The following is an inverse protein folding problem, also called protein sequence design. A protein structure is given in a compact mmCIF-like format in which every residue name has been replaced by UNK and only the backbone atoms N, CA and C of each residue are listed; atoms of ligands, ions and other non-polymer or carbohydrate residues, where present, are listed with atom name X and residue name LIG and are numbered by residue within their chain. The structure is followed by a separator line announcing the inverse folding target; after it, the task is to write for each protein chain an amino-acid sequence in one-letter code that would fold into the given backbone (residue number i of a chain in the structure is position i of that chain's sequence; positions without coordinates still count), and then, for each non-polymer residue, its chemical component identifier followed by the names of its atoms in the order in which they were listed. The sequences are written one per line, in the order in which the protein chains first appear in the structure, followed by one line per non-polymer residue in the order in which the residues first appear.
data_IF_471152407816
#
_entry.id   IF_471152407816
#
_cell.length_a   1.000
_cell.length_b   1.000
_cell.length_c   1.000
_cell.angle_alpha   90.00
_cell.angle_beta   90.00
_cell.angle_gamma   90.00
#
_symmetry.space_group_name_H-M   'P 1'
#
loop_
_entity.id
_entity.type
_entity.pdbx_description
1 polymer ?
#
# COMPACT_ATOMS: atom_id res chain seq x y z
N UNK A 1 -21.71 0.00 5.78
CA UNK A 1 -22.00 0.47 5.94
C UNK A 1 -23.22 -0.02 7.12
N UNK A 2 -22.89 -0.48 8.24
CA UNK A 2 -23.49 -0.98 9.08
C UNK A 2 -24.89 -0.29 9.16
N UNK A 3 -25.85 -0.85 9.02
CA UNK A 3 -27.69 0.10 8.89
C UNK A 3 -27.95 0.37 10.57
N UNK A 4 -27.17 0.72 10.93
CA UNK A 4 -27.70 0.97 12.38
C UNK A 4 -27.28 3.19 12.12
N UNK A 5 -28.42 3.30 11.14
CA UNK A 5 -29.29 4.23 11.51
C UNK A 5 -30.55 4.20 12.45
N UNK A 6 -30.35 4.27 13.62
CA UNK A 6 -31.22 4.32 14.66
C UNK A 6 -31.55 5.45 14.70
N UNK A 7 -33.19 5.94 15.32
CA UNK A 7 -33.01 7.06 16.11
C UNK A 7 -32.30 7.38 17.43
N UNK A 8 -31.36 8.67 16.85
CA UNK A 8 -30.58 8.72 18.16
C UNK A 8 -31.42 9.58 19.45
N UNK A 9 -31.84 8.74 19.90
CA UNK A 9 -32.46 9.18 21.12
C UNK A 9 -32.37 10.21 21.74
N UNK A 10 -30.84 10.58 22.26
CA UNK A 10 -30.86 12.08 22.55
C UNK A 10 -29.76 12.74 21.93
N UNK A 11 -30.03 13.44 20.89
CA UNK A 11 -28.53 13.88 20.08
C UNK A 11 -28.09 14.86 20.68
N UNK A 12 -28.46 15.93 21.68
CA UNK A 12 -27.64 16.22 22.67
C UNK A 12 -26.72 15.79 23.71
N UNK A 13 -26.67 14.45 23.99
CA UNK A 13 -25.73 13.50 24.64
C UNK A 13 -24.84 13.03 23.77
N UNK A 14 -25.44 12.88 22.72
CA UNK A 14 -24.06 11.71 21.15
C UNK A 14 -23.29 13.57 21.28
N UNK A 15 -23.53 14.68 20.90
CA UNK A 15 -23.24 15.71 20.85
C UNK A 15 -21.82 16.04 21.65
N UNK A 16 -22.27 15.98 22.74
CA UNK A 16 -21.54 16.74 24.21
C UNK A 16 -20.54 15.68 24.24
N UNK A 17 -20.75 14.05 23.75
CA UNK A 17 -19.49 12.60 23.67
C UNK A 17 -18.42 13.30 22.63
N UNK A 18 -18.98 13.67 21.42
CA UNK A 18 -18.38 13.99 20.74
C UNK A 18 -17.37 15.03 20.72
N UNK A 19 -17.96 16.28 21.87
CA UNK A 19 -17.40 17.25 21.78
C UNK A 19 -16.19 17.31 22.67
N UNK A 20 -16.67 16.36 23.96
CA UNK A 20 -15.85 16.23 24.53
C UNK A 20 -14.19 15.32 24.40
N UNK A 21 -14.92 14.54 23.37
CA UNK A 21 -13.23 13.69 22.83
C UNK A 21 -12.89 14.75 21.84
N UNK A 22 -12.78 16.01 21.11
CA UNK A 22 -12.52 16.38 20.22
C UNK A 22 -11.78 17.40 21.62
N UNK A 23 -12.34 18.24 21.88
CA UNK A 23 -11.34 18.69 23.16
C UNK A 23 -10.34 17.89 23.85
N UNK A 24 -10.59 16.89 24.13
CA UNK A 24 -8.91 15.93 24.45
C UNK A 24 -8.18 15.36 23.34
N UNK A 25 -8.79 15.56 21.84
CA UNK A 25 -7.77 15.72 20.87
C UNK A 25 -7.18 17.19 20.64
N UNK A 26 -7.62 17.97 21.18
CA UNK A 26 -6.67 19.31 20.97
C UNK A 26 -5.91 19.42 21.66
N UNK A 27 -6.19 19.12 22.97
CA UNK A 27 -5.64 19.79 24.16
C UNK A 27 -4.68 18.70 24.58
N UNK A 28 -4.87 17.75 24.15
CA UNK A 28 -3.54 16.22 25.24
C UNK A 28 -3.61 15.31 24.32
N UNK A 29 -4.04 15.29 22.67
CA UNK A 29 -3.43 14.58 21.42
C UNK A 29 -4.37 13.32 21.24
N UNK A 30 -3.64 12.90 19.86
CA UNK A 30 -4.32 11.56 19.96
C UNK A 30 -4.09 10.05 20.56
N UNK A 31 -3.14 9.67 21.03
CA UNK A 31 -2.78 8.98 22.25
C UNK A 31 -3.61 8.98 23.58
N UNK A 32 -3.76 10.51 23.69
CA UNK A 32 -4.43 10.21 25.15
C UNK A 32 -6.11 10.06 25.03
N UNK A 33 -6.50 10.56 23.40
CA UNK A 33 -8.10 10.16 22.88
C UNK A 33 -8.29 8.74 22.86
N UNK A 34 -7.34 8.20 22.27
CA UNK A 34 -7.06 6.54 21.52
C UNK A 34 -7.12 5.96 23.39
N UNK A 35 -6.35 6.02 24.03
CA UNK A 35 -6.29 5.80 25.79
C UNK A 35 -7.83 5.81 26.38
N UNK A 36 -8.14 6.93 25.93
CA UNK A 36 -9.33 7.02 26.91
C UNK A 36 -11.08 6.20 25.94
N UNK A 37 -10.80 6.51 24.86
CA UNK A 37 -11.76 5.01 23.54
C UNK A 37 -11.27 3.68 24.44
N UNK A 38 -10.09 3.14 24.31
CA UNK A 38 -9.64 2.09 25.04
C UNK A 38 -10.71 1.34 26.00
N UNK A 39 -10.34 2.27 27.28
CA UNK A 39 -10.89 2.09 28.65
C UNK A 39 -12.15 2.70 28.41
N UNK A 40 -13.02 3.34 27.56
CA UNK A 40 -14.64 3.37 27.37
C UNK A 40 -15.26 1.79 26.60
N UNK A 41 -14.52 1.29 25.46
CA UNK A 41 -14.46 0.19 25.01
C UNK A 41 -14.40 -1.13 26.38
N UNK A 42 -13.55 -0.84 26.92
CA UNK A 42 -13.17 -2.40 27.92
C UNK A 42 -14.56 -2.26 28.94
N UNK A 43 -14.63 -1.32 29.63
CA UNK A 43 -16.04 -0.84 30.43
C UNK A 43 -17.20 -1.67 29.60
N UNK A 44 -17.65 -0.95 28.07
CA UNK A 44 -19.15 -1.42 28.07
C UNK A 44 -19.24 -3.00 27.67
N UNK A 45 -18.14 -3.58 26.92
CA UNK A 45 -17.54 -5.14 26.93
C UNK A 45 -18.08 -5.66 28.53
N UNK A 46 -17.34 -5.11 29.80
CA UNK A 46 -17.65 -5.89 30.89
C UNK A 46 -18.96 -5.83 31.38
N UNK A 47 -19.61 -5.03 31.11
CA UNK A 47 -20.67 -4.60 31.53
C UNK A 47 -22.10 -5.08 30.36
N UNK A 48 -21.48 -5.86 29.58
CA UNK A 48 -23.00 -6.64 28.57
C UNK A 48 -22.63 -5.95 27.33
N UNK A 49 -22.06 -4.56 26.81
CA UNK A 49 -22.51 -4.11 25.88
C UNK A 49 -21.89 -4.45 24.66
N UNK A 50 -22.67 -4.99 23.48
CA UNK A 50 -22.21 -5.40 22.69
C UNK A 50 -21.83 -4.35 21.38
N UNK A 51 -20.48 -4.49 21.57
CA UNK A 51 -19.55 -3.77 20.45
C UNK A 51 -19.87 -4.31 19.47
N UNK A 52 -20.16 -3.96 18.05
CA UNK A 52 -19.54 -4.41 16.73
C UNK A 52 -18.02 -4.08 16.36
N UNK A 53 -17.27 -4.91 16.52
CA UNK A 53 -15.69 -4.27 16.31
C UNK A 53 -15.53 -5.02 14.87
N UNK A 54 -15.44 -3.73 14.53
CA UNK A 54 -15.17 -3.55 13.03
C UNK A 54 -13.86 -3.24 13.26
N UNK A 55 -12.68 -4.27 12.72
CA UNK A 55 -11.51 -4.24 12.51
C UNK A 55 -11.23 -2.64 11.36
N UNK A 56 -11.91 -2.02 10.83
CA UNK A 56 -11.80 -1.60 9.75
C UNK A 56 -11.49 0.61 9.96
N UNK A 57 -10.45 0.54 9.98
CA UNK A 57 -10.22 2.48 9.99
C UNK A 57 -11.44 3.03 8.39
N UNK A 58 -11.11 4.52 8.71
CA UNK A 58 -11.65 5.12 7.99
C UNK A 58 -10.73 4.52 6.63
N UNK A 59 -11.49 5.09 5.58
CA UNK A 59 -11.33 4.62 3.96
C UNK A 59 -10.52 6.52 3.49
N UNK A 60 -9.11 6.40 4.50
CA UNK A 60 -7.98 7.47 4.02
C UNK A 60 -6.80 6.81 4.47
N UNK A 61 -5.67 7.32 4.01
CA UNK A 61 -4.33 7.33 4.39
C UNK A 61 -4.12 7.02 6.10
N UNK A 62 -3.48 5.94 6.25
CA UNK A 62 -3.10 5.80 7.33
C UNK A 62 -2.26 6.57 7.96
N UNK A 63 -1.09 7.58 7.13
CA UNK A 63 -0.23 8.05 7.50
C UNK A 63 -0.56 9.24 7.09
N UNK A 64 -0.84 10.44 7.82
CA UNK A 64 -1.16 11.70 7.06
C UNK A 64 -0.43 12.59 6.52
N UNK A 65 -0.79 13.39 5.68
CA UNK A 65 0.52 14.20 5.12
C UNK A 65 1.74 15.21 5.69
N UNK A 66 1.59 16.00 6.98
CA UNK A 66 2.25 16.41 8.27
C UNK A 66 3.41 14.97 8.56
N UNK A 67 3.01 14.07 8.70
CA UNK A 67 3.53 12.94 8.86
C UNK A 67 4.29 12.03 8.12
N UNK A 68 4.38 12.12 6.77
CA UNK A 68 4.74 11.65 5.65
C UNK A 68 6.48 12.27 5.51
N UNK A 69 7.18 11.37 5.73
CA UNK A 69 8.41 11.18 5.29
C UNK A 69 8.97 11.81 4.10
N UNK A 70 9.95 12.42 3.49
CA UNK A 70 10.44 13.02 2.19
C UNK A 70 11.43 11.86 1.29
N UNK A 71 11.08 12.11 0.31
CA UNK A 71 11.12 11.08 -0.47
C UNK A 71 12.50 11.17 -1.18
N UNK A 72 13.64 10.45 -0.85
CA UNK A 72 14.96 10.55 -0.75
C UNK A 72 15.54 10.57 -2.54
N UNK A 73 14.62 9.97 -3.18
CA UNK A 73 15.14 9.89 -4.66
C UNK A 73 14.74 11.31 -5.75
N UNK A 74 15.01 11.14 -6.73
CA UNK A 74 14.42 11.98 -8.07
C UNK A 74 12.98 11.57 -8.25
N UNK A 75 12.48 12.62 -8.09
CA UNK A 75 11.01 11.85 -8.89
C UNK A 75 10.87 11.11 -10.54
N UNK A 76 11.47 12.75 -11.05
CA UNK A 76 11.75 12.74 -12.56
C UNK A 76 12.60 11.87 -12.96
N UNK A 77 13.98 11.27 -12.81
CA UNK A 77 14.44 10.18 -13.12
C UNK A 77 13.53 9.17 -13.11
N UNK A 78 13.58 8.71 -11.32
CA UNK A 78 12.42 7.57 -11.57
C UNK A 78 11.67 7.23 -11.83
N UNK A 79 10.62 8.12 -12.00
CA UNK A 79 9.77 8.40 -13.14
C UNK A 79 10.23 7.90 -14.60
N UNK A 80 11.42 8.39 -15.30
CA UNK A 80 11.64 7.72 -16.21
C UNK A 80 12.16 6.54 -16.77
N UNK A 81 12.70 6.06 -15.70
CA UNK A 81 13.44 4.59 -15.53
C UNK A 81 12.18 3.68 -15.07
N UNK A 82 11.45 4.04 -14.58
CA UNK A 82 10.18 3.42 -13.98
C UNK A 82 9.03 2.87 -15.57
N UNK A 83 8.97 4.16 -16.73
CA UNK A 83 8.59 4.48 -17.94
C UNK A 83 9.23 2.90 -18.72
N UNK A 84 10.34 3.28 -18.56
CA UNK A 84 11.24 2.27 -19.46
C UNK A 84 11.01 0.92 -19.40
N UNK A 85 10.99 0.58 -18.05
CA UNK A 85 10.47 -0.79 -17.57
C UNK A 85 9.40 -0.70 -17.88
N UNK A 86 8.24 -0.26 -17.84
CA UNK A 86 7.17 -0.42 -18.37
C UNK A 86 6.46 -1.01 -19.84
N UNK A 87 7.78 -0.03 -20.59
CA UNK A 87 7.89 -0.09 -22.35
C UNK A 87 8.17 -1.74 -22.55
N UNK A 88 9.32 -1.86 -21.91
CA UNK A 88 9.75 -3.17 -22.08
C UNK A 88 8.84 -4.06 -21.52
N UNK A 89 8.15 -4.67 -20.74
CA UNK A 89 7.13 -5.40 -20.11
C UNK A 89 6.27 -5.72 -21.21
N UNK A 90 5.58 -4.05 -21.46
CA UNK A 90 4.71 -4.60 -22.92
C UNK A 90 5.04 -5.43 -23.81
N UNK A 91 6.40 -4.20 -24.31
CA UNK A 91 6.79 -5.07 -25.85
C UNK A 91 7.34 -6.39 -25.81
N UNK A 92 7.65 -7.09 -24.81
CA UNK A 92 8.07 -8.33 -24.19
C UNK A 92 6.65 -9.24 -24.58
N UNK A 93 5.69 -8.98 -23.91
CA UNK A 93 4.28 -9.40 -23.87
C UNK A 93 3.50 -9.21 -25.17
N UNK A 94 3.81 -8.41 -25.77
CA UNK A 94 3.22 -7.92 -27.33
C UNK A 94 3.93 -8.98 -28.42
N UNK A 95 5.50 -8.74 -28.24
CA UNK A 95 6.55 -9.59 -28.80
C UNK A 95 6.32 -11.46 -29.05
N UNK A 96 5.61 -12.10 -27.31
CA UNK A 96 5.12 -12.93 -27.57
C UNK A 96 3.69 -13.54 -28.39
N UNK A 97 3.20 -12.79 -27.90
CA UNK A 97 1.63 -12.53 -28.74
C UNK A 97 1.50 -12.63 -30.12
N UNK A 98 2.54 -11.80 -30.63
CA UNK A 98 2.67 -12.03 -31.97
C UNK A 98 3.03 -13.28 -32.75
N UNK A 99 3.83 -14.21 -31.93
CA UNK A 99 4.15 -15.12 -32.41
C UNK A 99 3.15 -16.20 -32.52
N UNK A 100 2.15 -16.09 -31.75
CA UNK A 100 0.79 -16.95 -32.20
C UNK A 100 0.86 -18.67 -31.93
N UNK A 101 1.30 -18.60 -30.48
CA UNK A 101 1.26 -19.55 -30.10
C UNK A 101 0.84 -19.97 -28.50
N UNK A 102 -0.16 -19.47 -27.92
CA UNK A 102 -0.50 -19.21 -27.00
C UNK A 102 0.32 -18.92 -25.94
N UNK A 103 1.05 -18.15 -25.96
CA UNK A 103 1.91 -17.96 -24.81
C UNK A 103 1.36 -17.63 -23.46
N UNK A 104 0.15 -16.63 -24.30
CA UNK A 104 -0.20 -15.74 -22.31
C UNK A 104 0.86 -14.79 -22.60
N UNK A 105 0.54 -13.72 -21.01
CA UNK A 105 1.19 -12.92 -20.35
C UNK A 105 0.50 -11.79 -20.05
N UNK A 106 0.66 -11.34 -18.69
CA UNK A 106 0.08 -10.43 -18.54
C UNK A 106 0.77 -8.71 -17.93
N UNK A 107 -0.11 -7.72 -18.43
CA UNK A 107 0.18 -6.46 -18.42
C UNK A 107 -0.39 -5.27 -17.74
N UNK A 108 -1.45 -6.07 -17.09
CA UNK A 108 -2.19 -4.65 -16.38
C UNK A 108 -1.65 -4.91 -15.02
N UNK A 109 -1.66 -5.92 -14.69
CA UNK A 109 -0.87 -6.44 -13.25
C UNK A 109 0.47 -6.22 -12.82
N UNK A 110 0.91 -6.04 -14.07
CA UNK A 110 2.61 -5.07 -13.15
C UNK A 110 2.33 -3.60 -13.56
N UNK A 111 1.58 -3.02 -14.59
CA UNK A 111 0.92 -1.52 -14.85
C UNK A 111 0.36 -1.19 -13.42
N UNK A 112 -0.24 -1.93 -12.87
CA UNK A 112 -0.85 -1.29 -11.35
C UNK A 112 -0.12 -1.13 -10.09
N UNK A 113 1.20 -1.87 -10.24
CA UNK A 113 1.99 -2.43 -9.41
C UNK A 113 3.32 -1.63 -9.49
N UNK A 114 3.79 -1.27 -10.99
CA UNK A 114 4.86 -0.84 -11.17
C UNK A 114 5.69 0.13 -10.70
N UNK A 115 5.01 1.38 -9.68
CA UNK A 115 5.66 2.33 -9.29
C UNK A 115 5.83 1.77 -7.67
N UNK A 116 5.03 0.65 -7.30
CA UNK A 116 5.58 -0.02 -5.73
C UNK A 116 6.53 -0.38 -5.40
N UNK A 117 6.91 -1.28 -6.84
CA UNK A 117 7.91 -2.47 -6.91
C UNK A 117 9.33 -1.57 -7.29
N UNK A 118 9.15 -0.16 -7.96
CA UNK A 118 9.72 0.92 -8.15
C UNK A 118 10.47 1.47 -7.27
N UNK A 119 9.49 1.91 -5.67
CA UNK A 119 10.33 1.97 -5.11
C UNK A 119 11.00 1.14 -4.03
N UNK A 120 10.38 0.08 -3.83
CA UNK A 120 10.75 -1.25 -3.43
C UNK A 120 12.67 -1.49 -4.06
N UNK A 121 12.40 -1.64 -5.13
CA UNK A 121 14.31 -1.47 -5.74
C UNK A 121 14.88 -0.42 -5.28
N UNK A 122 14.51 0.81 -5.62
CA UNK A 122 15.16 1.77 -5.19
C UNK A 122 15.37 2.12 -4.27
N UNK A 123 14.77 1.64 -3.06
CA UNK A 123 14.97 2.18 -1.24
C UNK A 123 14.62 1.24 0.11
N UNK A 124 14.61 -0.09 -0.51
CA UNK A 124 13.95 -0.57 -0.02
C UNK A 124 15.25 -2.19 -0.03
N UNK A 125 14.64 -2.97 -1.40
CA UNK A 125 14.96 -4.35 -1.37
C UNK A 125 16.42 -4.70 -1.59
N UNK A 126 16.79 -5.53 -0.56
CA UNK A 126 18.57 -6.02 -0.19
C UNK A 126 18.91 -7.03 -1.40
N UNK A 127 20.21 -6.58 -1.98
CA UNK A 127 20.32 -7.88 -2.24
C UNK A 127 21.45 -8.86 -1.57
N UNK A 128 21.52 -10.21 -2.01
CA UNK A 128 22.59 -10.63 -1.01
C UNK A 128 23.54 -9.92 -1.35
N UNK A 129 24.60 -10.14 -0.04
CA UNK A 129 25.73 -9.32 0.94
C UNK A 129 26.67 -10.16 1.20
N UNK A 130 27.51 -9.83 1.81
CA UNK A 130 28.64 -10.86 2.81
C UNK A 130 28.32 -11.09 3.86
N UNK A 131 26.79 -10.65 4.64
CA UNK A 131 26.11 -11.08 5.72
C UNK A 131 25.52 -11.80 5.49
N UNK A 132 24.62 -11.55 4.66
CA UNK A 132 23.56 -12.17 4.84
C UNK A 132 22.99 -12.41 3.33
N UNK A 133 21.94 -13.13 2.62
CA UNK A 133 21.36 -13.41 1.92
C UNK A 133 20.46 -12.29 1.07
N UNK A 134 20.28 -11.39 1.86
CA UNK A 134 19.21 -9.79 1.47
C UNK A 134 17.95 -10.24 1.57
N UNK A 135 16.94 -9.59 1.38
CA UNK A 135 15.66 -9.57 1.42
C UNK A 135 15.31 -11.06 0.36
N UNK A 136 14.21 -11.67 1.61
CA UNK A 136 13.36 -12.79 0.58
C UNK A 136 12.26 -11.99 0.01
N UNK A 137 12.12 -11.47 -1.44
CA UNK A 137 10.85 -10.96 -2.03
C UNK A 137 10.05 -12.13 -2.68
N UNK A 138 9.01 -12.10 -2.17
CA UNK A 138 8.10 -12.87 -2.89
C UNK A 138 6.97 -12.03 -3.90
N UNK A 139 7.61 -12.27 -5.01
CA UNK A 139 7.20 -11.19 -6.13
C UNK A 139 5.74 -11.58 -6.61
N UNK A 140 4.66 -11.16 -7.39
CA UNK A 140 3.48 -11.71 -7.49
C UNK A 140 3.81 -12.39 -9.13
N UNK A 141 3.57 -13.34 -9.00
CA UNK A 141 3.69 -14.12 -10.65
C UNK A 141 3.40 -13.43 -11.62
N UNK A 142 2.23 -12.93 -11.88
CA UNK A 142 1.86 -12.13 -12.99
C UNK A 142 2.72 -10.78 -13.12
N UNK A 143 3.73 -10.05 -11.99
CA UNK A 143 4.74 -9.45 -12.99
C UNK A 143 5.57 -9.50 -13.01
N UNK A 144 6.06 -10.84 -13.49
CA UNK A 144 7.48 -11.22 -13.89
C UNK A 144 7.82 -10.60 -15.28
N UNK A 145 6.78 -10.34 -16.09
CA UNK A 145 7.29 -9.16 -17.41
C UNK A 145 8.08 -8.19 -16.72
N UNK A 146 7.69 -7.58 -16.10
CA UNK A 146 8.11 -6.40 -15.63
C UNK A 146 9.53 -6.83 -14.87
N UNK A 147 9.51 -7.77 -14.20
CA UNK A 147 10.90 -8.13 -13.76
C UNK A 147 12.02 -8.36 -14.45
N UNK A 148 11.78 -9.12 -15.46
CA UNK A 148 12.14 -9.24 -17.05
C UNK A 148 12.81 -7.87 -17.33
N UNK A 149 11.72 -7.11 -17.36
CA UNK A 149 12.34 -5.48 -18.20
C UNK A 149 13.09 -5.08 -17.13
N UNK A 150 13.27 -4.89 -15.99
CA UNK A 150 14.12 -4.00 -15.52
C UNK A 150 15.70 -4.99 -15.34
N UNK A 151 15.55 -6.20 -14.99
CA UNK A 151 17.09 -6.93 -15.36
C UNK A 151 17.84 -6.47 -16.57
N UNK A 152 16.56 -6.72 -17.74
CA UNK A 152 17.13 -6.23 -18.99
C UNK A 152 17.92 -4.55 -18.99
N UNK A 153 17.04 -3.87 -18.27
CA UNK A 153 17.65 -2.21 -18.22
C UNK A 153 19.00 -2.30 -17.31
N UNK A 154 18.87 -3.08 -16.62
CA UNK A 154 20.42 -3.32 -15.65
C UNK A 154 21.22 -4.10 -15.93
N UNK A 155 21.00 -4.52 -17.50
CA UNK A 155 22.22 -5.53 -18.59
C UNK A 155 22.34 -7.03 -17.97
N UNK A 156 21.33 -7.14 -16.92
CA UNK A 156 21.16 -8.91 -16.51
C UNK A 156 20.75 -9.63 -17.33
N UNK A 157 19.57 -8.89 -18.49
CA UNK A 157 19.05 -9.90 -19.77
C UNK A 157 19.89 -9.38 -21.09
N UNK A 158 19.63 -10.37 -21.92
CA UNK A 158 19.99 -9.82 -23.03
C UNK A 158 18.69 -9.53 -24.07
N UNK A 159 18.83 -8.94 -25.39
CA UNK A 159 17.78 -8.90 -26.09
C UNK A 159 17.21 -9.99 -26.11
N UNK A 160 18.24 -11.24 -26.86
CA UNK A 160 17.59 -12.46 -27.23
C UNK A 160 17.01 -13.25 -25.92
N UNK A 161 17.24 -13.05 -25.08
CA UNK A 161 16.21 -13.32 -23.25
C UNK A 161 14.38 -12.71 -23.06
N UNK A 162 14.93 -11.62 -24.12
CA UNK A 162 13.51 -10.76 -24.33
C UNK A 162 12.53 -11.58 -25.32
N UNK A 163 12.57 -12.02 -26.16
CA UNK A 163 12.53 -12.54 -27.45
C UNK A 163 11.49 -13.40 -27.42
#
# INVERSE_FOLDING_TARGET
MSGINLHDIDPLETQEWIESLDSVLQEEGPERAHYLLEKLIDSARRKGGHLPYTATTAYLNSIDTANEPHMPGDPHIERNIRSMIRWNAQAMVLRASKKNLELGGHISSFASSATLYGVGFNHFFKAPNDVDGGDLVYFQGHISPGIYARSFLEGRFTEEHMD
#
